data_IF_925896453293
#
_entry.id   IF_925896453293
#
_cell.length_a   1.000
_cell.length_b   1.000
_cell.length_c   1.000
_cell.angle_alpha   90.00
_cell.angle_beta   90.00
_cell.angle_gamma   90.00
#
_symmetry.space_group_name_H-M   'P 1'
#
loop_
_entity.id
_entity.type
_entity.pdbx_description
1 polymer ?
#
# COMPACT_ATOMS: atom_id res chain seq x y z
N UNK A 1 8.48 -36.93 17.94
CA UNK A 1 7.06 -36.33 18.30
C UNK A 1 7.35 -34.76 18.52
N UNK A 2 7.71 -34.30 19.55
CA UNK A 2 7.88 -33.27 19.79
C UNK A 2 8.90 -31.89 19.09
N UNK A 3 9.88 -32.56 18.32
CA UNK A 3 10.33 -31.99 16.98
C UNK A 3 9.31 -31.88 15.82
N UNK A 4 8.72 -32.84 15.83
CA UNK A 4 7.59 -32.88 14.26
C UNK A 4 6.93 -31.56 14.95
N UNK A 5 6.06 -31.82 15.97
CA UNK A 5 5.06 -30.51 16.51
C UNK A 5 5.32 -29.10 15.96
N UNK A 6 7.39 -29.03 16.61
CA UNK A 6 7.67 -28.03 15.99
C UNK A 6 7.58 -27.30 14.55
N UNK A 7 8.13 -28.48 14.28
CA UNK A 7 8.30 -28.62 12.85
C UNK A 7 6.91 -27.72 11.46
N UNK A 8 5.60 -28.37 12.02
CA UNK A 8 4.76 -28.29 11.61
C UNK A 8 4.19 -27.02 12.03
N UNK A 9 4.36 -26.73 13.66
CA UNK A 9 3.91 -24.90 13.70
C UNK A 9 4.71 -24.11 13.23
N UNK A 10 6.05 -24.11 13.01
CA UNK A 10 7.41 -23.27 12.18
C UNK A 10 6.52 -23.11 10.99
N UNK A 11 6.07 -24.30 9.95
CA UNK A 11 5.63 -24.29 9.38
C UNK A 11 4.35 -23.65 8.55
N UNK A 12 3.53 -24.11 9.63
CA UNK A 12 2.41 -23.29 9.54
C UNK A 12 2.24 -21.46 9.75
N UNK A 13 3.27 -21.37 10.83
CA UNK A 13 3.34 -19.76 11.00
C UNK A 13 4.14 -18.95 9.76
N UNK A 14 4.86 -20.04 9.10
CA UNK A 14 5.87 -19.72 7.35
C UNK A 14 4.49 -18.98 6.48
N UNK A 15 3.62 -19.85 6.80
CA UNK A 15 2.60 -19.67 5.41
C UNK A 15 1.54 -18.40 6.01
N UNK A 16 1.51 -18.51 6.94
CA UNK A 16 0.16 -17.42 7.44
C UNK A 16 1.04 -16.14 7.39
N UNK A 17 1.94 -16.03 7.79
CA UNK A 17 3.00 -14.63 8.08
C UNK A 17 2.73 -13.67 6.67
N UNK A 18 2.64 -14.51 5.15
CA UNK A 18 2.45 -13.50 3.84
C UNK A 18 0.85 -13.00 4.16
N UNK A 19 0.08 -13.87 4.58
CA UNK A 19 -1.54 -13.40 4.47
C UNK A 19 -1.87 -12.31 5.34
N UNK A 20 -1.24 -12.70 6.44
CA UNK A 20 -1.50 -11.63 7.54
C UNK A 20 -0.77 -10.58 7.86
N UNK A 21 0.36 -10.14 6.99
CA UNK A 21 1.02 -9.20 6.16
C UNK A 21 0.32 -8.37 5.67
N UNK A 22 -0.26 -9.10 4.14
CA UNK A 22 -0.96 -8.57 3.39
C UNK A 22 -2.13 -7.62 3.89
N UNK A 23 -3.24 -8.34 4.84
CA UNK A 23 -4.35 -8.19 5.25
C UNK A 23 -4.04 -7.02 6.58
N UNK A 24 -3.02 -6.85 7.38
CA UNK A 24 -2.46 -5.56 7.62
C UNK A 24 -2.26 -4.49 7.22
N UNK A 25 -1.30 -4.32 5.98
CA UNK A 25 -1.33 -3.75 5.07
C UNK A 25 -2.07 -2.66 4.69
N UNK A 26 -3.12 -3.53 4.18
CA UNK A 26 -4.65 -2.76 3.82
C UNK A 26 -5.68 -2.31 4.88
N UNK A 27 -5.27 -2.98 5.89
CA UNK A 27 -6.00 -2.47 7.34
C UNK A 27 -5.45 -0.91 7.86
N UNK A 28 -3.90 -1.23 7.77
CA UNK A 28 -3.17 0.17 8.07
C UNK A 28 -3.46 1.23 6.92
N UNK A 29 -3.55 0.76 5.80
CA UNK A 29 -3.61 2.00 4.56
C UNK A 29 -5.12 2.70 4.61
N UNK A 30 -6.12 1.78 4.71
CA UNK A 30 -7.73 2.32 5.14
C UNK A 30 -7.60 3.31 6.12
N UNK A 31 -7.21 2.52 7.42
CA UNK A 31 -7.27 3.75 7.93
C UNK A 31 -6.33 4.61 8.40
N UNK A 32 -5.26 5.44 7.70
CA UNK A 32 -4.18 6.04 7.55
C UNK A 32 -5.02 7.31 6.53
N UNK A 33 -5.86 6.57 4.96
CA UNK A 33 -6.87 7.46 5.14
C UNK A 33 -8.11 7.65 5.65
N UNK A 34 -8.51 7.15 6.44
CA UNK A 34 -9.51 7.55 7.25
C UNK A 34 -9.51 8.36 8.03
N UNK A 35 -8.26 8.51 8.43
CA UNK A 35 -7.50 9.51 9.76
C UNK A 35 -7.35 11.10 8.63
N UNK A 36 -6.71 11.01 7.28
CA UNK A 36 -6.71 12.27 6.86
C UNK A 36 -7.96 12.99 6.54
N UNK A 37 -8.99 12.14 6.10
CA UNK A 37 -10.47 12.47 5.94
C UNK A 37 -10.79 13.23 6.91
N UNK A 38 -10.70 12.05 8.03
CA UNK A 38 -11.55 12.65 9.31
C UNK A 38 -10.27 13.91 10.22
N UNK A 39 -9.40 14.00 9.50
CA UNK A 39 -8.56 15.40 10.00
C UNK A 39 -8.55 16.41 8.63
N UNK A 40 -8.89 16.38 7.88
CA UNK A 40 -9.20 17.67 6.70
C UNK A 40 -11.14 18.12 6.97
N UNK A 41 -11.54 16.71 7.34
CA UNK A 41 -13.55 17.63 7.07
C UNK A 41 -13.58 18.06 9.16
N UNK A 42 -12.71 17.92 9.45
CA UNK A 42 -12.63 18.30 10.78
C UNK A 42 -14.17 20.16 10.80
N UNK A 43 -14.90 19.75 11.56
CA UNK A 43 -16.36 20.35 12.35
C UNK A 43 -17.31 20.75 11.24
N UNK A 44 -16.80 21.07 9.70
CA UNK A 44 -18.25 21.50 9.00
C UNK A 44 -18.85 20.69 8.25
N UNK A 45 -18.02 19.46 7.93
CA UNK A 45 -18.03 18.30 7.45
C UNK A 45 -19.31 17.25 8.11
N UNK A 46 -18.85 16.53 9.01
CA UNK A 46 -19.38 15.86 10.31
C UNK A 46 -20.53 16.56 10.30
N UNK A 47 -21.16 17.79 10.53
CA UNK A 47 -23.03 18.61 11.27
C UNK A 47 -23.34 18.17 9.74
N UNK A 48 -23.08 17.90 8.50
CA UNK A 48 -23.99 18.23 7.31
C UNK A 48 -23.78 17.00 6.21
N UNK A 49 -23.20 15.93 6.42
CA UNK A 49 -23.04 14.47 5.92
C UNK A 49 -23.45 13.72 6.70
N UNK A 50 -24.71 12.83 6.51
CA UNK A 50 -24.95 11.32 6.79
C UNK A 50 -22.98 10.75 6.19
N UNK A 51 -22.56 9.60 6.98
CA UNK A 51 -22.00 9.04 6.54
C UNK A 51 -21.70 8.47 5.10
N UNK A 52 -21.00 8.61 4.40
CA UNK A 52 -21.80 8.15 2.67
C UNK A 52 -20.50 7.37 2.87
N UNK A 53 -21.95 6.05 2.36
CA UNK A 53 -21.02 4.55 2.39
C UNK A 53 -20.28 4.71 0.67
N UNK A 54 -18.87 4.72 1.39
CA UNK A 54 -18.21 4.21 -0.09
C UNK A 54 -17.18 5.22 -0.29
N UNK A 55 -16.98 6.31 0.19
CA UNK A 55 -16.28 7.69 -0.10
C UNK A 55 -14.58 7.32 0.27
N UNK A 56 -14.34 6.27 0.91
CA UNK A 56 -13.14 6.09 1.09
C UNK A 56 -12.79 5.40 -0.05
N UNK A 57 -13.73 4.67 -0.73
CA UNK A 57 -13.30 4.22 -1.69
C UNK A 57 -13.14 4.83 -3.25
N UNK A 58 -14.01 6.10 -3.25
CA UNK A 58 -14.14 6.90 -3.97
C UNK A 58 -12.73 7.77 -4.09
N UNK A 59 -12.30 7.93 -2.90
CA UNK A 59 -11.00 8.66 -2.60
C UNK A 59 -9.76 8.38 -2.57
N UNK A 60 -9.95 7.00 -2.44
CA UNK A 60 -8.54 5.99 -3.11
C UNK A 60 -8.56 6.24 -4.17
N UNK A 61 -9.94 6.09 -4.61
CA UNK A 61 -9.04 6.43 -6.48
C UNK A 61 -9.10 7.46 -7.05
N UNK A 62 -9.34 8.98 -6.23
CA UNK A 62 -8.83 9.64 -6.84
C UNK A 62 -7.52 9.35 -6.56
N UNK A 63 -6.88 9.13 -4.98
CA UNK A 63 -5.77 9.56 -5.36
C UNK A 63 -4.37 8.49 -5.83
N UNK A 64 -4.90 7.13 -6.16
CA UNK A 64 -4.47 6.66 -7.41
C UNK A 64 -4.44 7.34 -8.40
N UNK A 65 -5.60 8.11 -9.14
CA UNK A 65 -5.30 8.48 -10.56
C UNK A 65 -4.47 9.82 -9.91
N UNK A 66 -4.68 10.84 -9.34
CA UNK A 66 -3.45 12.01 -8.69
C UNK A 66 -2.14 11.61 -8.62
N UNK A 67 -1.83 10.08 -8.38
CA UNK A 67 -0.53 10.10 -7.98
C UNK A 67 -0.04 9.47 -9.39
N UNK A 68 -0.82 8.81 -10.47
CA UNK A 68 -0.42 8.30 -11.61
C UNK A 68 -0.55 9.68 -12.34
N UNK A 69 -1.51 10.73 -12.44
CA UNK A 69 -1.14 11.87 -13.28
C UNK A 69 0.50 12.78 -12.91
N UNK A 70 0.51 12.50 -11.29
CA UNK A 70 1.92 13.25 -10.81
C UNK A 70 3.15 12.63 -11.76
N UNK A 71 3.13 11.04 -11.44
CA UNK A 71 4.07 10.56 -12.01
C UNK A 71 4.37 10.25 -13.67
N UNK A 72 3.25 11.15 -14.52
CA UNK A 72 3.63 10.98 -15.81
C UNK A 72 4.00 12.46 -16.32
N UNK A 73 4.59 13.41 -15.26
CA UNK A 73 5.05 14.73 -15.36
C UNK A 73 6.42 14.20 -15.19
N UNK A 74 7.24 15.36 -16.06
CA UNK A 74 8.69 15.10 -15.44
C UNK A 74 8.84 15.14 -13.98
N UNK A 75 8.55 15.95 -13.06
CA UNK A 75 8.91 16.24 -11.41
C UNK A 75 8.22 14.77 -11.00
N UNK A 76 7.07 14.49 -11.36
CA UNK A 76 6.86 12.90 -10.69
C UNK A 76 8.25 11.79 -11.06
N UNK A 77 8.49 11.80 -12.51
CA UNK A 77 9.55 10.90 -12.66
C UNK A 77 10.61 10.99 -11.95
N UNK A 78 11.32 12.12 -11.79
CA UNK A 78 12.60 12.51 -10.87
C UNK A 78 12.08 12.31 -9.44
N UNK A 79 10.96 12.60 -9.13
CA UNK A 79 10.43 12.12 -7.46
C UNK A 79 10.55 10.80 -7.07
N UNK A 80 10.20 9.82 -8.48
CA UNK A 80 9.39 8.64 -7.98
C UNK A 80 11.39 7.87 -8.45
N UNK A 81 12.43 8.61 -8.86
CA UNK A 81 13.83 7.80 -9.50
C UNK A 81 14.34 8.57 -7.66
N UNK A 82 14.15 9.29 -7.11
CA UNK A 82 14.75 9.68 -5.88
C UNK A 82 13.83 8.66 -5.17
N UNK A 83 12.95 7.93 -4.92
CA UNK A 83 12.37 6.80 -3.83
C UNK A 83 12.82 6.00 -3.91
N UNK A 84 12.75 5.42 -5.21
CA UNK A 84 14.25 4.26 -5.84
C UNK A 84 14.96 4.35 -5.09
N UNK A 85 15.81 5.45 -4.85
CA UNK A 85 16.98 5.10 -4.83
C UNK A 85 17.29 5.32 -2.89
N UNK A 86 16.02 5.72 -2.00
CA UNK A 86 15.94 6.09 -0.88
C UNK A 86 15.49 4.00 -0.54
N UNK A 87 14.36 3.48 -1.01
CA UNK A 87 14.35 2.32 -0.88
C UNK A 87 15.75 1.40 -1.08
N UNK A 88 16.01 1.75 -2.12
CA UNK A 88 17.53 0.49 -2.18
C UNK A 88 18.61 1.10 -1.02
N UNK A 89 18.68 1.71 -0.21
CA UNK A 89 19.11 1.65 0.82
C UNK A 89 18.71 0.91 1.70
N UNK A 90 17.60 -0.07 1.89
CA UNK A 90 16.85 -0.57 3.24
C UNK A 90 16.54 -1.97 2.87
N UNK A 91 17.40 -2.31 3.43
CA UNK A 91 18.08 -4.18 2.59
C UNK A 91 16.83 -5.23 2.17
N UNK A 92 15.79 -5.00 3.57
CA UNK A 92 15.05 -5.90 3.15
C UNK A 92 13.55 -5.60 2.57
N UNK A 93 13.49 -4.26 2.59
CA UNK A 93 12.32 -3.42 1.97
C UNK A 93 12.59 -3.34 -0.10
N UNK A 94 13.80 -3.09 -0.26
CA UNK A 94 14.53 -3.29 -1.86
C UNK A 94 13.52 -4.05 -2.45
N UNK A 95 13.83 -5.90 -2.02
CA UNK A 95 13.50 -6.40 -2.43
C UNK A 95 12.04 -6.90 -2.73
N UNK A 96 11.51 -6.38 -1.89
CA UNK A 96 9.81 -6.43 -2.03
C UNK A 96 9.63 -5.47 -3.10
N UNK A 97 9.93 -4.46 -2.94
CA UNK A 97 9.82 -3.03 -3.76
C UNK A 97 10.05 -3.08 -5.03
N UNK A 98 11.48 -3.65 -5.54
CA UNK A 98 12.27 -4.00 -6.92
C UNK A 98 10.74 -4.68 -7.59
N UNK A 99 10.70 -6.36 -6.51
CA UNK A 99 10.01 -7.24 -7.41
C UNK A 99 8.83 -6.90 -7.81
N UNK A 100 7.56 -5.91 -6.72
CA UNK A 100 6.62 -5.60 -7.26
C UNK A 100 6.63 -4.52 -8.51
N UNK A 101 7.55 -3.93 -8.76
CA UNK A 101 8.18 -2.60 -9.48
C UNK A 101 7.96 -3.57 -10.62
N UNK A 102 8.96 -4.24 -10.39
CA UNK A 102 9.52 -5.08 -12.04
C UNK A 102 8.08 -5.98 -12.67
N UNK A 103 7.25 -6.94 -11.63
CA UNK A 103 6.26 -7.41 -12.15
C UNK A 103 5.10 -6.22 -13.00
N UNK A 104 5.54 -5.06 -12.38
CA UNK A 104 4.16 -4.25 -13.08
C UNK A 104 4.80 -3.59 -14.27
N UNK A 105 5.64 -3.43 -14.28
CA UNK A 105 6.63 -2.75 -15.66
C UNK A 105 6.35 -3.89 -16.88
N UNK A 106 6.94 -5.30 -16.45
CA UNK A 106 6.39 -5.86 -17.58
C UNK A 106 5.48 -5.85 -17.65
N UNK A 107 4.35 -5.85 -17.33
CA UNK A 107 2.76 -6.02 -17.67
C UNK A 107 2.66 -5.00 -18.66
N UNK A 108 3.11 -3.50 -18.17
CA UNK A 108 2.70 -2.46 -18.54
C UNK A 108 3.68 -2.70 -20.24
N UNK A 109 4.65 -3.18 -20.39
CA UNK A 109 5.02 -2.87 -21.51
C UNK A 109 4.90 -4.28 -22.42
N UNK A 110 4.38 -5.34 -22.00
CA UNK A 110 3.32 -6.71 -22.97
C UNK A 110 2.79 -5.75 -23.83
N UNK A 111 2.17 -4.70 -23.15
CA UNK A 111 0.85 -4.11 -24.20
C UNK A 111 1.04 -3.12 -25.06
#
# INVERSE_FOLDING_TARGET
MFEDMKRYLLTGLVIVIPVVITVYIFYYIFTWINSIIEGIASEFLYRYLPEIPGLTIIISLAIILAIGIFASVSVGKSALEYIDKWMSKIPLVSEIYFTIKQASETILIQK
#
